data_IF_219242335521
#
_entry.id   IF_219242335521
#
_cell.length_a   1.000
_cell.length_b   1.000
_cell.length_c   1.000
_cell.angle_alpha   90.00
_cell.angle_beta   90.00
_cell.angle_gamma   90.00
#
_symmetry.space_group_name_H-M   'P 1'
#
loop_
_entity.id
_entity.type
_entity.pdbx_description
1 polymer ?
#
# COMPACT_ATOMS: atom_id res chain seq x y z
N UNK A 1 21.73 23.89 3.60
CA UNK A 1 21.50 23.09 4.49
C UNK A 1 22.04 22.03 3.67
N UNK A 2 23.05 21.35 4.44
CA UNK A 2 24.04 20.02 4.40
C UNK A 2 23.10 18.85 5.21
N UNK A 3 23.33 17.63 4.47
CA UNK A 3 22.32 16.72 5.06
C UNK A 3 23.20 15.04 5.15
N UNK A 4 23.39 14.64 6.09
CA UNK A 4 24.56 13.79 6.41
C UNK A 4 23.46 12.39 6.52
N UNK A 5 23.44 11.73 5.55
CA UNK A 5 22.91 9.96 5.59
C UNK A 5 24.09 8.82 5.94
N UNK A 6 23.25 7.94 6.84
CA UNK A 6 23.87 6.65 6.99
C UNK A 6 23.30 5.54 5.45
N UNK A 7 24.63 4.79 5.12
CA UNK A 7 24.51 4.04 4.13
C UNK A 7 24.60 2.82 4.75
N UNK A 8 23.31 2.17 3.97
CA UNK A 8 23.28 0.58 4.62
C UNK A 8 23.25 -0.15 2.81
N UNK A 9 24.39 -0.99 3.12
CA UNK A 9 24.77 -2.34 2.15
C UNK A 9 23.70 -2.82 1.79
N UNK A 10 23.29 -3.37 0.70
CA UNK A 10 22.41 -4.25 0.45
C UNK A 10 22.95 -5.59 -0.94
N UNK A 11 24.42 -5.19 -0.77
CA UNK A 11 24.42 -5.89 -2.02
C UNK A 11 24.81 -7.01 -1.85
N UNK A 12 24.06 -8.44 -2.67
CA UNK A 12 24.51 -9.57 -2.54
C UNK A 12 23.15 -10.16 -1.74
N UNK A 13 22.22 -9.48 -1.69
CA UNK A 13 21.13 -9.77 -0.62
C UNK A 13 19.88 -9.12 -1.42
N UNK A 14 19.13 -10.36 -1.05
CA UNK A 14 17.57 -10.06 -1.70
C UNK A 14 17.04 -8.93 -0.71
N UNK A 15 15.51 -8.74 -0.78
CA UNK A 15 15.32 -7.62 0.05
C UNK A 15 14.68 -8.54 1.37
N UNK A 16 14.44 -7.89 2.64
CA UNK A 16 13.78 -8.65 3.36
C UNK A 16 12.34 -9.21 3.27
N UNK A 17 12.30 -10.08 4.20
CA UNK A 17 11.28 -10.95 3.90
C UNK A 17 9.70 -10.45 4.35
N UNK A 18 8.72 -11.29 3.79
CA UNK A 18 6.94 -10.77 4.29
C UNK A 18 7.09 -11.12 6.12
N UNK A 19 8.11 -11.92 6.58
CA UNK A 19 8.16 -12.38 8.17
C UNK A 19 8.72 -11.11 8.63
N UNK A 20 9.82 -10.67 7.62
CA UNK A 20 10.84 -8.92 8.71
C UNK A 20 9.64 -8.35 8.24
N UNK A 21 8.82 -7.92 7.66
CA UNK A 21 8.36 -6.84 7.45
C UNK A 21 6.94 -6.93 8.66
N UNK A 22 6.27 -8.41 8.57
CA UNK A 22 5.43 -8.45 9.91
C UNK A 22 6.40 -8.17 11.39
N UNK A 23 7.37 -8.44 11.58
CA UNK A 23 7.76 -8.00 12.92
C UNK A 23 7.94 -6.93 12.54
N UNK A 24 8.54 -5.95 11.77
CA UNK A 24 8.54 -4.38 11.93
C UNK A 24 7.33 -3.73 12.00
N UNK A 25 6.07 -3.97 11.04
CA UNK A 25 4.90 -3.46 11.87
C UNK A 25 4.35 -3.73 12.92
N UNK A 26 4.70 -5.07 13.49
CA UNK A 26 4.52 -5.29 15.15
C UNK A 26 4.74 -4.38 16.16
N UNK A 27 6.18 -4.12 15.71
CA UNK A 27 6.69 -3.24 16.83
C UNK A 27 6.30 -1.71 16.31
N UNK A 28 6.25 -1.09 15.11
CA UNK A 28 5.71 -0.33 14.75
C UNK A 28 4.34 0.42 15.49
N UNK A 29 3.69 -0.72 15.54
CA UNK A 29 2.47 -0.31 16.06
C UNK A 29 2.26 -0.48 17.58
N UNK A 30 3.29 -0.66 18.08
CA UNK A 30 3.19 -0.90 19.14
C UNK A 30 4.18 0.13 20.06
N UNK A 31 4.58 0.89 19.28
CA UNK A 31 5.50 2.22 20.00
C UNK A 31 4.13 2.87 20.19
N UNK A 32 4.84 4.10 21.48
CA UNK A 32 3.83 5.18 21.94
C UNK A 32 3.60 6.03 20.99
N UNK A 33 2.55 6.56 21.41
CA UNK A 33 2.17 7.85 20.57
C UNK A 33 3.44 8.31 20.26
N UNK A 34 3.47 9.15 19.31
CA UNK A 34 4.67 10.25 18.74
C UNK A 34 4.61 11.61 19.15
N UNK A 35 5.24 12.01 19.35
CA UNK A 35 5.84 13.45 20.17
C UNK A 35 4.99 14.17 19.28
N UNK A 36 5.05 14.35 17.98
CA UNK A 36 4.83 14.77 16.65
C UNK A 36 3.33 14.30 16.36
N UNK A 37 2.58 15.58 16.49
CA UNK A 37 0.92 15.31 15.15
C UNK A 37 1.21 14.47 14.26
N UNK A 38 0.72 13.70 13.68
CA UNK A 38 0.60 12.99 12.50
C UNK A 38 -1.06 13.71 11.53
N UNK A 39 -0.85 13.53 10.91
CA UNK A 39 -1.90 13.93 9.83
C UNK A 39 -2.80 12.47 9.83
N UNK A 40 -4.31 12.63 10.07
CA UNK A 40 -5.26 11.60 9.97
C UNK A 40 -4.98 11.04 8.69
N UNK A 41 -5.29 9.43 8.62
CA UNK A 41 -5.15 8.87 7.54
C UNK A 41 -5.86 9.18 6.91
N UNK A 42 -5.83 9.71 4.96
CA UNK A 42 -6.62 9.49 3.96
C UNK A 42 -6.69 8.95 3.27
N UNK A 43 -7.33 7.62 2.81
CA UNK A 43 -7.04 6.71 1.51
C UNK A 43 -7.56 7.70 0.49
N UNK A 44 -6.69 7.12 -0.62
CA UNK A 44 -7.24 7.63 -1.71
C UNK A 44 -7.38 9.20 -2.02
N UNK A 45 -6.67 10.02 -0.93
CA UNK A 45 -6.73 11.43 -1.31
C UNK A 45 -5.97 11.89 -2.42
N UNK A 46 -4.53 11.56 -2.34
CA UNK A 46 -3.67 11.79 -3.37
C UNK A 46 -4.14 11.02 -4.67
N UNK A 47 -4.96 10.28 -4.57
CA UNK A 47 -5.62 9.72 -6.17
C UNK A 47 -6.81 10.49 -6.58
N UNK A 48 -7.02 11.25 -5.44
CA UNK A 48 -8.14 11.87 -5.80
C UNK A 48 -7.96 13.16 -6.98
N UNK A 49 -6.68 14.15 -6.48
CA UNK A 49 -6.08 14.41 -6.58
C UNK A 49 -5.05 14.71 -8.29
N UNK A 50 -4.65 13.25 -8.33
CA UNK A 50 -4.55 12.61 -10.03
C UNK A 50 -5.63 12.60 -10.75
N UNK A 51 -6.93 12.33 -10.18
CA UNK A 51 -8.02 12.32 -11.32
C UNK A 51 -8.38 13.64 -11.24
N UNK A 52 -8.74 14.38 -11.05
CA UNK A 52 -8.95 15.73 -11.21
C UNK A 52 -8.16 16.70 -12.25
N UNK A 53 -6.93 16.30 -12.02
CA UNK A 53 -5.66 17.11 -12.80
C UNK A 53 -5.98 16.15 -14.05
N UNK A 54 -5.82 17.21 -15.18
CA UNK A 54 -5.55 16.77 -16.85
C UNK A 54 -5.34 14.86 -16.83
N UNK A 55 -5.71 14.16 -16.79
CA UNK A 55 -5.59 12.94 -17.43
C UNK A 55 -5.49 12.38 -18.79
N UNK A 56 -5.06 11.33 -19.67
CA UNK A 56 -5.69 11.21 -21.03
C UNK A 56 -6.31 9.57 -20.70
N UNK A 57 -7.18 9.42 -19.58
CA UNK A 57 -7.82 8.56 -19.59
C UNK A 57 -9.39 9.08 -20.08
N UNK A 58 -10.38 8.12 -20.60
CA UNK A 58 -11.16 8.19 -21.57
C UNK A 58 -12.34 8.59 -19.79
N UNK A 59 -13.50 9.20 -20.55
CA UNK A 59 -13.70 10.08 -19.36
C UNK A 59 -15.09 8.74 -18.94
N UNK A 60 -15.12 7.89 -19.52
CA UNK A 60 -15.80 6.74 -18.91
C UNK A 60 -15.04 5.85 -17.85
N UNK A 61 -13.82 5.96 -18.40
CA UNK A 61 -13.12 5.14 -16.93
C UNK A 61 -12.51 6.32 -15.80
N UNK A 62 -12.25 7.03 -15.84
CA UNK A 62 -11.90 8.25 -15.43
C UNK A 62 -13.55 8.26 -14.21
N UNK A 63 -14.81 7.97 -15.08
CA UNK A 63 -16.36 8.40 -13.81
C UNK A 63 -15.86 7.05 -12.95
N UNK A 64 -15.63 5.96 -13.86
CA UNK A 64 -15.96 4.67 -13.32
C UNK A 64 -14.99 4.63 -11.89
N UNK A 65 -13.40 5.19 -11.99
CA UNK A 65 -12.50 5.39 -10.41
C UNK A 65 -13.36 6.16 -9.74
N UNK A 66 -13.64 7.53 -10.13
CA UNK A 66 -14.24 8.52 -9.32
C UNK A 66 -15.65 7.87 -8.45
N UNK A 67 -16.90 6.95 -9.06
CA UNK A 67 -17.44 5.98 -7.94
C UNK A 67 -16.93 4.99 -7.44
N UNK A 68 -16.30 4.31 -7.77
CA UNK A 68 -15.09 2.99 -6.93
C UNK A 68 -14.88 3.74 -5.99
N UNK A 69 -14.09 4.97 -5.99
CA UNK A 69 -13.30 5.61 -5.45
C UNK A 69 -14.69 6.00 -4.25
N UNK A 70 -15.56 6.53 -4.22
CA UNK A 70 -16.54 7.14 -3.68
C UNK A 70 -17.47 5.58 -2.61
N UNK A 71 -17.46 4.68 -3.62
CA UNK A 71 -17.82 3.04 -3.01
C UNK A 71 -17.12 2.95 -1.65
N UNK A 72 -15.88 2.97 -2.02
CA UNK A 72 -14.84 2.39 -1.52
C UNK A 72 -14.39 2.92 0.26
N UNK A 73 -14.57 4.64 -0.24
CA UNK A 73 -14.48 5.84 0.90
C UNK A 73 -15.70 5.22 1.96
N UNK A 74 -16.79 4.85 1.32
CA UNK A 74 -17.96 4.48 2.29
C UNK A 74 -18.42 3.66 2.87
N UNK A 75 -17.72 2.48 2.06
CA UNK A 75 -17.56 1.02 3.12
C UNK A 75 -16.55 1.20 3.82
N UNK A 76 -15.11 1.87 3.99
CA UNK A 76 -13.91 2.24 4.72
C UNK A 76 -14.17 2.53 6.04
N UNK A 77 -15.28 3.75 5.87
CA UNK A 77 -15.93 4.35 6.95
C UNK A 77 -16.96 3.73 7.75
N UNK A 78 -17.82 2.39 7.80
CA UNK A 78 -18.33 1.42 8.11
C UNK A 78 -17.62 -0.02 8.48
N UNK A 79 -16.33 0.19 8.62
CA UNK A 79 -15.70 -0.70 9.10
C UNK A 79 -14.92 -0.21 10.63
N UNK A 80 -15.33 -1.81 11.27
CA UNK A 80 -14.51 -1.50 12.57
C UNK A 80 -13.38 -2.38 12.50
N UNK A 81 -12.52 -1.92 13.17
CA UNK A 81 -10.77 -1.84 13.01
C UNK A 81 -10.14 -2.61 13.97
N UNK A 82 -10.58 -3.77 14.24
CA UNK A 82 -9.82 -4.89 15.63
C UNK A 82 -8.56 -3.98 15.71
N UNK A 83 -7.54 -3.91 15.39
CA UNK A 83 -6.68 -3.69 16.00
C UNK A 83 -6.55 -2.26 16.53
N UNK A 84 -7.61 -1.38 16.18
CA UNK A 84 -7.62 -0.02 16.68
C UNK A 84 -6.77 0.99 15.57
N UNK A 85 -6.49 1.86 16.30
CA UNK A 85 -6.29 3.45 15.61
C UNK A 85 -4.41 3.43 15.88
N UNK A 86 -3.86 3.87 15.45
CA UNK A 86 -2.21 4.31 15.63
C UNK A 86 -1.21 4.74 14.85
N UNK A 87 -0.27 5.10 14.99
CA UNK A 87 0.62 5.50 14.22
C UNK A 87 0.92 4.68 13.14
N UNK A 88 0.78 4.49 11.53
CA UNK A 88 1.06 3.66 10.61
C UNK A 88 2.17 4.16 9.66
N UNK A 89 2.60 3.18 9.11
CA UNK A 89 3.79 3.66 7.67
C UNK A 89 3.40 4.57 6.89
N UNK A 90 1.64 4.00 6.74
CA UNK A 90 0.70 4.06 4.81
C UNK A 90 1.30 3.59 3.57
N UNK A 91 2.72 3.05 3.43
CA UNK A 91 3.06 2.37 2.56
C UNK A 91 4.18 1.54 2.93
N UNK A 92 3.97 0.36 3.61
CA UNK A 92 4.87 -0.74 4.32
C UNK A 92 4.42 -1.75 3.20
N UNK A 93 5.76 -1.98 2.49
CA UNK A 93 5.83 -3.46 1.47
C UNK A 93 7.44 -3.44 1.57
N UNK A 94 7.44 -4.83 1.09
CA UNK A 94 8.58 -5.09 1.16
C UNK A 94 9.82 -4.15 0.59
N UNK A 95 9.21 -3.31 -0.45
CA UNK A 95 10.43 -2.90 -1.30
C UNK A 95 11.19 -1.63 -0.19
N UNK A 96 10.47 -1.23 0.63
CA UNK A 96 10.29 0.04 1.82
C UNK A 96 10.97 -0.87 2.84
N UNK A 97 11.49 -2.07 2.84
CA UNK A 97 12.64 -2.74 4.19
C UNK A 97 13.98 -2.43 3.36
N UNK A 98 15.15 -2.77 4.03
CA UNK A 98 16.36 -2.80 4.05
C UNK A 98 17.22 -3.57 5.02
N UNK A 99 18.20 -3.98 4.65
CA UNK A 99 18.92 -4.39 5.87
C UNK A 99 19.74 -4.15 6.79
N UNK A 100 20.13 -3.83 7.52
CA UNK A 100 21.08 -3.42 8.78
C UNK A 100 21.98 -4.69 9.16
N UNK A 101 22.67 -5.05 9.00
CA UNK A 101 23.59 -6.11 9.06
C UNK A 101 22.25 -7.68 9.39
N UNK A 102 22.55 -7.88 10.74
CA UNK A 102 21.31 -8.72 10.37
C UNK A 102 19.95 -8.74 10.51
N UNK A 103 19.51 -7.41 10.72
CA UNK A 103 18.15 -7.01 11.33
C UNK A 103 17.68 -6.28 10.15
N UNK A 104 16.52 -6.26 9.61
CA UNK A 104 15.78 -5.49 9.04
C UNK A 104 14.98 -4.09 9.49
N UNK A 105 14.65 -3.06 8.92
CA UNK A 105 14.54 -1.58 8.83
C UNK A 105 13.90 -1.35 7.89
N UNK A 106 12.79 -0.33 8.11
CA UNK A 106 11.37 0.21 7.81
C UNK A 106 12.00 1.66 7.04
N UNK A 107 11.93 1.56 5.84
CA UNK A 107 12.23 3.22 5.45
C UNK A 107 11.19 3.58 4.28
N UNK A 108 11.46 5.04 3.54
CA UNK A 108 10.39 5.76 3.20
C UNK A 108 9.34 6.10 3.92
N UNK A 109 9.26 7.42 4.68
CA UNK A 109 8.67 7.84 5.64
C UNK A 109 8.24 8.82 4.76
N UNK A 110 7.41 9.07 3.29
CA UNK A 110 5.94 9.87 3.23
C UNK A 110 5.15 9.96 2.73
N UNK A 111 4.71 8.78 3.73
CA UNK A 111 3.11 8.71 4.00
C UNK A 111 2.86 8.19 5.69
N UNK A 112 3.81 8.48 6.66
CA UNK A 112 3.41 8.30 8.11
C UNK A 112 1.75 9.34 8.14
N UNK A 113 0.60 7.74 9.13
CA UNK A 113 -0.16 9.02 9.55
C UNK A 113 -0.68 8.10 10.34
N UNK A 114 -1.86 8.89 10.83
CA UNK A 114 -2.31 8.46 12.16
C UNK A 114 -3.92 7.89 11.80
N UNK A 115 -4.15 6.92 11.89
CA UNK A 115 -5.50 5.69 11.42
C UNK A 115 -4.95 4.29 11.80
N UNK A 116 -6.09 3.56 11.70
CA UNK A 116 -6.23 1.94 11.51
C UNK A 116 -5.28 1.33 11.11
N UNK A 117 -4.34 0.60 12.14
CA UNK A 117 -3.43 -0.37 11.62
C UNK A 117 -3.38 -1.40 10.82
N UNK A 118 -4.75 -1.90 9.88
CA UNK A 118 -4.78 -2.57 9.01
C UNK A 118 -4.78 -2.13 7.85
N UNK A 119 -4.49 -0.95 7.71
CA UNK A 119 -3.51 -0.34 6.27
C UNK A 119 -2.49 -1.00 6.01
N UNK A 120 -1.64 -0.95 6.82
CA UNK A 120 -0.26 -1.14 6.83
C UNK A 120 0.02 -2.82 6.44
N UNK A 121 -1.31 -3.72 6.78
CA UNK A 121 -1.62 -4.84 6.24
C UNK A 121 -1.81 -5.15 4.88
N UNK A 122 -2.76 -4.15 4.72
CA UNK A 122 -3.37 -4.39 2.72
C UNK A 122 -2.64 -4.57 2.27
N UNK A 123 -1.50 -4.15 1.93
CA UNK A 123 -0.58 -4.19 1.34
C UNK A 123 0.36 -5.43 0.97
N UNK A 124 0.70 -6.02 2.37
CA UNK A 124 1.26 -7.47 2.00
C UNK A 124 -0.20 -8.54 1.56
N UNK A 125 -1.08 -8.10 1.66
CA UNK A 125 -2.33 -8.87 0.94
C UNK A 125 -2.56 -9.00 -0.32
N UNK A 126 -2.87 -7.62 -0.85
CA UNK A 126 -2.65 -7.08 -2.13
C UNK A 126 -1.18 -7.96 -2.94
N UNK A 127 -0.11 -7.77 -2.23
CA UNK A 127 1.10 -8.41 -2.86
C UNK A 127 0.74 -10.25 -2.99
N UNK A 128 -0.33 -10.81 -2.17
CA UNK A 128 -0.86 -11.97 -2.34
C UNK A 128 -1.61 -12.03 -3.98
N UNK A 129 -2.29 -11.19 -4.17
CA UNK A 129 -3.45 -11.24 -5.30
C UNK A 129 -2.69 -10.77 -6.46
N UNK A 130 -1.94 -9.63 -6.34
CA UNK A 130 -1.81 -8.69 -7.72
C UNK A 130 -0.02 -9.50 -8.26
N UNK A 131 0.73 -9.63 -6.98
CA UNK A 131 1.96 -9.17 -7.10
C UNK A 131 3.11 -10.58 -7.28
N UNK A 132 2.00 -11.64 -6.86
CA UNK A 132 2.36 -13.46 -7.03
C UNK A 132 3.18 -14.08 -6.18
N UNK A 133 2.93 -13.32 -4.85
CA UNK A 133 2.96 -13.42 -3.11
C UNK A 133 2.54 -14.94 -2.49
N UNK A 134 3.24 -15.74 -2.59
CA UNK A 134 3.16 -16.98 -2.40
C UNK A 134 2.20 -17.18 -0.89
N UNK A 135 1.38 -18.21 -0.31
CA UNK A 135 0.56 -18.76 0.72
C UNK A 135 2.07 -18.50 1.89
N UNK A 136 2.89 -19.48 1.62
CA UNK A 136 3.79 -19.03 2.49
C UNK A 136 4.32 -18.23 3.16
N UNK A 137 4.70 -17.34 1.94
CA UNK A 137 5.06 -15.75 2.61
C UNK A 137 3.86 -14.59 3.28
N UNK A 138 2.53 -15.14 3.03
CA UNK A 138 1.58 -14.14 3.54
C UNK A 138 1.35 -14.77 5.19
N UNK A 139 1.61 -16.33 5.20
CA UNK A 139 1.71 -17.21 6.50
C UNK A 139 2.94 -16.36 7.42
N UNK A 140 4.22 -16.26 7.10
CA UNK A 140 5.16 -15.77 8.02
C UNK A 140 4.94 -14.70 8.07
N UNK A 141 4.22 -13.44 7.52
CA UNK A 141 4.16 -12.15 7.53
C UNK A 141 3.06 -12.31 8.62
N UNK A 142 1.83 -13.15 8.65
CA UNK A 142 0.87 -12.94 9.70
C UNK A 142 0.88 -13.80 11.24
N UNK A 143 2.10 -14.71 10.98
CA UNK A 143 2.74 -15.28 12.49
C UNK A 143 3.67 -14.02 12.55
N UNK A 144 4.50 -13.28 12.10
CA UNK A 144 5.68 -12.63 12.64
C UNK A 144 4.67 -11.20 13.33
N UNK A 145 3.68 -10.67 12.53
CA UNK A 145 2.58 -9.92 13.26
C UNK A 145 1.95 -10.11 14.45
N UNK A 146 1.27 -11.33 14.56
CA UNK A 146 0.91 -11.83 15.51
C UNK A 146 -0.84 -11.84 15.30
N UNK A 147 -1.05 -11.33 13.94
CA UNK A 147 -2.33 -11.51 13.92
C UNK A 147 -2.38 -11.52 12.00
N UNK A 148 -3.67 -12.49 12.01
CA UNK A 148 -4.06 -12.79 10.31
C UNK A 148 -5.06 -11.51 9.95
N UNK A 149 -4.77 -10.70 9.27
CA UNK A 149 -5.67 -9.80 8.42
C UNK A 149 -7.00 -10.57 7.84
N UNK A 150 -6.30 -11.56 7.28
CA UNK A 150 -6.80 -12.55 5.92
C UNK A 150 -8.43 -12.85 6.71
N UNK A 151 -8.50 -12.83 7.83
CA UNK A 151 -9.56 -13.69 8.55
C UNK A 151 -10.56 -12.27 9.11
N UNK A 152 -10.38 -11.17 8.75
CA UNK A 152 -10.90 -10.17 8.68
C UNK A 152 -11.59 -9.66 7.76
N UNK A 153 -13.01 -9.80 7.49
CA UNK A 153 -14.01 -9.23 6.77
C UNK A 153 -14.09 -8.12 5.66
N UNK A 154 -12.99 -6.85 6.57
CA UNK A 154 -12.67 -5.54 6.00
C UNK A 154 -11.64 -5.32 5.27
N UNK A 155 -10.65 -6.91 5.11
CA UNK A 155 -9.48 -6.16 4.42
C UNK A 155 -9.83 -6.20 3.03
N UNK A 156 -10.82 -6.85 2.29
CA UNK A 156 -11.28 -6.64 0.77
C UNK A 156 -11.44 -5.47 0.89
N UNK A 157 -11.79 -4.47 1.50
CA UNK A 157 -12.56 -2.97 0.96
C UNK A 157 -10.71 -2.44 1.24
N UNK A 158 -10.10 -2.87 2.01
CA UNK A 158 -8.72 -2.52 2.21
C UNK A 158 -7.70 -2.57 1.23
N UNK A 159 -7.73 -3.58 0.02
CA UNK A 159 -7.26 -4.28 -0.58
C UNK A 159 -7.28 -3.61 -2.06
N UNK A 160 -8.65 -3.37 -2.09
CA UNK A 160 -9.28 -2.44 -3.37
C UNK A 160 -8.96 -0.84 -3.37
N UNK A 161 -8.92 -0.22 -1.98
CA UNK A 161 -8.50 0.73 -1.53
C UNK A 161 -6.63 1.07 -1.96
N UNK A 162 -6.02 -0.02 -2.02
CA UNK A 162 -4.54 -0.17 -2.23
C UNK A 162 -4.68 -0.20 -3.71
N UNK A 163 -5.73 -1.08 -4.61
CA UNK A 163 -5.67 -1.47 -5.63
C UNK A 163 -5.40 0.00 -6.53
N UNK A 164 -6.90 0.65 -6.25
CA UNK A 164 -6.95 2.29 -6.45
C UNK A 164 -5.47 3.01 -6.41
N UNK A 165 -5.08 3.09 -4.97
CA UNK A 165 -3.81 3.81 -4.54
C UNK A 165 -2.80 3.46 -5.40
N UNK A 166 -2.57 2.51 -5.98
CA UNK A 166 -1.08 2.09 -6.97
C UNK A 166 -1.58 2.61 -8.23
N UNK A 167 -2.79 2.37 -8.78
CA UNK A 167 -2.80 3.29 -10.11
C UNK A 167 -2.35 4.72 -10.31
N UNK A 168 -2.83 5.35 -9.32
CA UNK A 168 -2.23 6.71 -8.71
C UNK A 168 -0.60 7.10 -9.50
N UNK A 169 0.04 5.84 -9.44
CA UNK A 169 1.37 6.45 -9.81
C UNK A 169 1.79 6.23 -11.43
N UNK A 170 0.74 5.31 -11.90
CA UNK A 170 0.90 5.04 -13.71
C UNK A 170 0.07 6.15 -14.20
N UNK A 171 -1.19 6.91 -13.64
CA UNK A 171 -1.84 8.25 -14.03
C UNK A 171 -1.20 8.70 -14.16
N UNK A 172 -0.32 9.01 -13.10
CA UNK A 172 0.59 10.45 -12.98
C UNK A 172 1.80 10.12 -13.83
N UNK A 173 2.26 9.08 -14.51
CA UNK A 173 3.25 8.61 -15.45
C UNK A 173 2.65 8.77 -16.89
N UNK A 174 1.47 8.08 -17.16
CA UNK A 174 0.72 8.34 -18.20
C UNK A 174 0.63 9.94 -18.34
N UNK A 175 0.11 10.61 -17.62
CA UNK A 175 0.05 12.20 -17.96
C UNK A 175 1.36 13.21 -18.41
N UNK A 176 2.11 12.68 -17.78
CA UNK A 176 3.52 12.66 -18.26
C UNK A 176 3.81 12.60 -19.90
N UNK A 177 3.34 11.66 -20.59
CA UNK A 177 3.42 11.01 -21.79
C UNK A 177 4.08 9.74 -21.74
N UNK A 178 4.35 9.22 -20.48
CA UNK A 178 5.21 7.95 -20.58
C UNK A 178 4.49 6.61 -20.98
N UNK A 179 4.50 5.88 -22.24
CA UNK A 179 3.82 5.61 -22.93
C UNK A 179 4.42 3.67 -22.99
N UNK A 180 5.34 3.42 -21.61
CA UNK A 180 5.95 2.18 -20.92
C UNK A 180 4.68 1.86 -20.36
N UNK A 181 3.95 3.05 -19.37
CA UNK A 181 3.26 2.33 -18.34
C UNK A 181 1.86 2.32 -19.09
N UNK A 182 1.16 2.77 -20.20
CA UNK A 182 -0.04 2.47 -20.52
C UNK A 182 -0.89 1.52 -20.63
N UNK A 183 0.23 0.12 -20.96
CA UNK A 183 -0.22 -1.12 -21.43
C UNK A 183 -0.81 -1.72 -19.73
N UNK A 184 0.13 -1.21 -19.07
CA UNK A 184 0.13 -1.74 -17.50
C UNK A 184 -1.44 -0.87 -17.06
N UNK A 185 -1.37 0.14 -17.07
CA UNK A 185 -2.53 0.93 -16.63
C UNK A 185 -3.80 1.12 -17.10
N UNK A 186 -4.39 0.06 -18.41
CA UNK A 186 -5.08 -0.30 -18.62
C UNK A 186 -5.49 -2.03 -18.62
N UNK A 187 -4.29 -2.38 -18.21
CA UNK A 187 -4.32 -4.30 -17.95
C UNK A 187 -5.02 -3.72 -16.27
N UNK A 188 -4.62 -3.31 -15.65
CA UNK A 188 -5.20 -2.83 -14.25
C UNK A 188 -6.50 -2.43 -13.92
N UNK A 189 -6.53 -1.39 -14.64
CA UNK A 189 -8.00 -0.23 -14.78
C UNK A 189 -8.91 -1.85 -15.08
N UNK A 190 -9.16 -2.57 -16.39
CA UNK A 190 -9.70 -3.16 -16.89
C UNK A 190 -10.29 -4.60 -16.02
N UNK A 191 -8.70 -4.71 -15.08
CA UNK A 191 -9.01 -6.47 -14.12
C UNK A 191 -9.90 -5.46 -12.91
N UNK A 192 -9.90 -4.53 -12.46
CA UNK A 192 -10.39 -3.81 -11.11
C UNK A 192 -12.36 -3.70 -11.91
N UNK A 193 -12.30 -3.28 -13.14
CA UNK A 193 -13.90 -3.24 -13.75
C UNK A 193 -14.49 -4.48 -13.50
N UNK A 194 -13.82 -5.47 -14.18
CA UNK A 194 -13.96 -7.16 -14.23
C UNK A 194 -14.16 -7.62 -12.64
N UNK A 195 -13.55 -6.84 -11.70
CA UNK A 195 -13.78 -7.65 -10.18
C UNK A 195 -12.64 -9.28 -10.25
N UNK A 196 -11.08 -8.73 -10.97
CA UNK A 196 -11.06 -10.04 -11.23
C UNK A 196 -9.33 -10.13 -10.38
N UNK A 197 -9.02 -11.16 -9.90
CA UNK A 197 -7.79 -11.13 -9.29
C UNK A 197 -6.45 -11.21 -10.34
N UNK A 198 -6.45 -10.74 -11.70
CA UNK A 198 -5.30 -10.91 -12.45
C UNK A 198 -3.68 -9.73 -11.54
N UNK A 199 -3.09 -10.70 -12.29
CA UNK A 199 -1.61 -10.69 -11.78
C UNK A 199 -1.39 -8.97 -12.48
N UNK A 200 -0.64 -7.74 -11.78
CA UNK A 200 0.59 -6.82 -11.85
C UNK A 200 1.63 -6.80 -12.13
N UNK A 201 2.54 -5.88 -12.96
CA UNK A 201 3.40 -5.52 -12.66
C UNK A 201 3.92 -4.43 -12.14
N UNK A 202 4.97 -4.53 -10.72
CA UNK A 202 5.17 -2.77 -9.93
C UNK A 202 5.36 -1.97 -10.58
N UNK A 203 5.76 -0.63 -10.06
CA UNK A 203 5.51 0.38 -10.61
C UNK A 203 7.42 0.60 -11.43
#
# INVERSE_FOLDING_TARGET
>A
MVTFWRFYAQQDRGVPDAGHLGALLRQLHRLPDPSVELPPAAPLSAFADVLSADTTLPEHDRRWLIDERDRLLKDFQQLVFPLGTGLIHGDAYPGNTLWDGADAILGDWDEPAWGPRELDLANTIQGGIRFGRTPAELDAFAEAYGYDVRDWAGIDTLVRIRDLHTLGSFLRRAARGDTGVAAELERRLRSLQRGDRASWVAA
#
